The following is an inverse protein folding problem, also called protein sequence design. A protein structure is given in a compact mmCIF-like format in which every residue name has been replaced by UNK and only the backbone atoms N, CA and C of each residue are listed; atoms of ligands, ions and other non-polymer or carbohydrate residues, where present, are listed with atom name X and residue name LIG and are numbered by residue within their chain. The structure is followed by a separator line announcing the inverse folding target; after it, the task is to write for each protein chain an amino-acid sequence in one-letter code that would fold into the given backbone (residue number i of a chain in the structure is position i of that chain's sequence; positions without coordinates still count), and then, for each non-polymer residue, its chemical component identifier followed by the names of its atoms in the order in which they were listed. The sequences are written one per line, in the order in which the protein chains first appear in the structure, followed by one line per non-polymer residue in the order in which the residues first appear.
data_IF_972772395913
#
_entry.id   IF_972772395913
#
_cell.length_a   1.000
_cell.length_b   1.000
_cell.length_c   1.000
_cell.angle_alpha   90.00
_cell.angle_beta   90.00
_cell.angle_gamma   90.00
#
_symmetry.space_group_name_H-M   'P 1'
#
loop_
_entity.id
_entity.type
_entity.pdbx_description
1 polymer ?
#
# COMPACT_ATOMS: atom_id res chain seq x y z
N UNK A 1 1.46 3.40 0.81
CA UNK A 1 1.55 3.33 -0.24
C UNK A 1 2.41 3.35 -1.18
N UNK A 2 2.18 4.61 -1.52
CA UNK A 2 2.76 5.85 -2.32
C UNK A 2 3.75 6.47 -2.14
N UNK A 3 3.81 6.59 -0.88
CA UNK A 3 5.23 7.39 -0.20
C UNK A 3 6.20 6.17 -0.33
N UNK A 4 5.97 4.44 0.01
CA UNK A 4 6.78 3.31 -0.12
C UNK A 4 7.41 3.13 -1.32
N UNK A 5 6.57 3.51 -2.56
CA UNK A 5 6.45 3.33 -3.77
C UNK A 5 7.47 4.47 -4.28
N UNK A 6 7.90 5.41 -3.72
CA UNK A 6 8.84 6.33 -4.20
C UNK A 6 7.47 7.02 -5.47
N UNK A 7 6.17 7.11 -5.13
CA UNK A 7 5.86 7.97 -6.14
C UNK A 7 4.56 9.25 -5.51
N UNK A 8 5.12 10.76 -6.96
CA UNK A 8 4.09 11.71 -5.80
C UNK A 8 3.30 11.16 -5.93
N UNK A 9 2.72 12.41 -4.83
CA UNK A 9 1.56 12.56 -4.15
C UNK A 9 0.57 12.59 -4.83
N UNK A 10 0.67 13.41 -6.30
CA UNK A 10 -0.82 13.45 -7.14
C UNK A 10 -0.72 11.67 -7.17
N UNK A 11 -0.10 11.06 -7.02
CA UNK A 11 -1.03 8.80 -7.91
C UNK A 11 -1.53 8.38 -6.60
N UNK A 12 -1.90 9.08 -5.52
CA UNK A 12 -2.99 8.98 -4.52
C UNK A 12 -4.39 9.03 -5.12
N UNK A 13 -4.65 9.66 -5.77
CA UNK A 13 -6.37 9.96 -6.69
C UNK A 13 -6.47 8.90 -7.55
N UNK A 14 -5.50 8.65 -8.07
CA UNK A 14 -5.50 7.33 -9.76
C UNK A 14 -5.78 6.00 -9.08
N UNK A 15 -6.68 5.48 -9.83
CA UNK A 15 -7.05 4.28 -9.79
C UNK A 15 -5.72 3.31 -10.45
N UNK A 16 -5.44 2.11 -10.00
CA UNK A 16 -4.11 1.16 -10.37
C UNK A 16 -4.10 0.96 -11.88
N UNK A 17 -5.29 1.34 -12.41
CA UNK A 17 -5.50 0.68 -14.46
C UNK A 17 -5.27 2.42 -14.90
N UNK A 18 -5.44 3.25 -14.04
CA UNK A 18 -5.36 4.87 -15.01
C UNK A 18 -4.11 4.99 -14.57
N UNK A 19 -3.01 4.22 -13.69
CA UNK A 19 -1.50 4.49 -13.42
C UNK A 19 -0.94 4.35 -14.68
N UNK A 20 0.55 4.62 -15.03
CA UNK A 20 1.52 4.45 -16.07
C UNK A 20 2.22 2.85 -15.56
N UNK A 21 3.02 2.16 -16.68
CA UNK A 21 3.34 1.01 -16.29
C UNK A 21 4.53 0.75 -15.33
N UNK A 22 5.23 1.99 -15.14
CA UNK A 22 6.24 2.25 -13.93
C UNK A 22 5.63 2.20 -13.07
N UNK A 23 4.87 3.41 -12.65
CA UNK A 23 3.56 3.59 -11.32
C UNK A 23 3.20 2.14 -10.87
N UNK A 24 2.86 1.58 -11.82
CA UNK A 24 1.88 0.06 -11.11
C UNK A 24 3.27 -0.79 -11.02
N UNK A 25 4.15 -1.05 -11.25
CA UNK A 25 5.14 -1.73 -11.49
C UNK A 25 5.42 -1.64 -9.83
N UNK A 26 5.72 0.05 -9.66
CA UNK A 26 6.36 0.20 -7.97
C UNK A 26 5.17 0.40 -7.07
N UNK A 27 3.75 0.38 -7.08
CA UNK A 27 3.06 0.08 -6.59
C UNK A 27 2.87 -1.52 -6.17
N UNK A 28 3.28 -2.44 -6.94
CA UNK A 28 3.27 -4.08 -6.76
C UNK A 28 4.08 -4.41 -5.93
N UNK A 29 5.30 -3.87 -6.35
CA UNK A 29 6.77 -4.08 -5.49
C UNK A 29 6.85 -3.76 -4.12
N UNK A 30 6.20 -2.23 -3.86
CA UNK A 30 5.99 -1.81 -2.77
C UNK A 30 4.88 -2.72 -1.71
N UNK A 31 3.82 -3.24 -2.54
CA UNK A 31 2.93 -4.22 -1.55
C UNK A 31 3.54 -5.61 -1.49
N UNK A 32 4.35 -5.71 -2.07
CA UNK A 32 5.27 -7.38 -1.65
C UNK A 32 5.86 -7.08 -0.63
N UNK A 33 6.46 -5.94 -1.13
CA UNK A 33 7.61 -5.40 0.17
C UNK A 33 7.13 -5.30 1.93
N UNK A 34 5.84 -4.69 1.75
CA UNK A 34 5.60 -4.31 2.85
C UNK A 34 4.85 -5.22 3.13
N UNK A 35 3.91 -6.41 2.26
CA UNK A 35 3.56 -7.69 3.38
C UNK A 35 4.25 -8.32 3.96
N UNK A 36 5.23 -8.66 2.73
CA UNK A 36 6.58 -9.51 3.37
C UNK A 36 7.23 -9.09 4.87
N UNK A 37 7.30 -7.49 4.66
CA UNK A 37 8.28 -6.99 5.81
C UNK A 37 7.23 -6.44 7.03
N UNK A 38 5.95 -6.57 6.78
CA UNK A 38 4.64 -6.75 7.96
C UNK A 38 4.15 -8.23 8.28
N UNK A 39 4.59 -8.96 7.86
CA UNK A 39 4.04 -10.67 7.95
C UNK A 39 4.42 -11.04 9.45
N UNK A 40 4.39 -10.48 10.32
CA UNK A 40 4.68 -10.54 11.77
C UNK A 40 3.75 -12.05 12.15
N UNK A 41 4.41 -13.26 13.37
CA UNK A 41 3.47 -13.77 13.68
C UNK A 41 2.80 -12.93 15.12
N UNK A 42 1.42 -13.42 15.04
CA UNK A 42 0.48 -12.53 15.71
C UNK A 42 0.71 -12.42 17.40
N UNK A 43 1.58 -13.33 17.79
CA UNK A 43 2.12 -13.58 19.13
C UNK A 43 3.27 -12.65 19.83
N UNK A 44 3.36 -11.52 19.15
CA UNK A 44 4.55 -10.94 19.65
C UNK A 44 3.89 -10.10 20.83
N UNK A 45 3.87 -10.49 22.48
CA UNK A 45 3.34 -9.33 23.30
C UNK A 45 3.92 -8.06 22.96
N UNK A 46 3.87 -7.10 24.07
CA UNK A 46 4.19 -5.79 24.06
C UNK A 46 5.66 -6.37 25.36
N UNK A 47 6.91 -5.14 24.06
CA UNK A 47 8.15 -5.45 24.33
C UNK A 47 9.34 -5.83 23.35
N UNK A 48 8.33 -5.87 22.32
CA UNK A 48 9.67 -6.38 20.98
C UNK A 48 9.70 -5.34 19.87
N UNK A 49 8.73 -4.14 20.23
CA UNK A 49 8.93 -2.96 18.80
C UNK A 49 10.89 -2.48 18.92
N UNK A 50 11.27 -2.40 19.25
CA UNK A 50 12.89 -1.90 18.74
C UNK A 50 13.35 -3.46 17.81
N UNK A 51 12.94 -4.75 18.22
CA UNK A 51 13.33 -5.55 17.70
C UNK A 51 12.64 -6.19 16.47
N UNK A 52 11.62 -6.04 16.30
CA UNK A 52 10.68 -5.67 14.92
C UNK A 52 11.27 -4.54 14.36
N UNK A 53 11.51 -3.42 14.86
CA UNK A 53 11.65 -1.88 13.67
C UNK A 53 13.26 -2.58 13.61
N UNK A 54 14.17 -3.10 13.69
CA UNK A 54 15.59 -3.42 13.30
C UNK A 54 15.66 -4.07 12.48
N UNK A 55 14.55 -5.40 12.35
CA UNK A 55 14.22 -6.75 11.31
C UNK A 55 13.98 -5.45 9.91
N UNK A 56 13.27 -4.59 9.95
CA UNK A 56 12.96 -4.14 9.21
C UNK A 56 13.93 -2.76 8.04
N UNK A 57 13.99 -3.10 6.99
CA UNK A 57 14.95 -2.31 6.06
C UNK A 57 14.64 -0.87 5.97
N UNK A 58 15.36 -0.06 5.53
CA UNK A 58 15.40 1.68 5.61
C UNK A 58 13.97 1.93 5.10
N UNK A 59 13.49 1.37 4.31
CA UNK A 59 12.07 2.40 3.54
C UNK A 59 10.99 1.90 4.02
N UNK A 60 11.23 0.68 4.67
CA UNK A 60 10.40 0.04 5.30
C UNK A 60 10.02 1.04 6.84
N UNK A 61 11.41 0.59 7.24
CA UNK A 61 11.10 1.68 8.63
C UNK A 61 11.02 3.14 8.51
N UNK A 62 10.71 3.36 7.35
CA UNK A 62 10.41 5.05 6.98
C UNK A 62 8.60 4.81 6.97
N UNK A 63 8.34 3.85 6.01
CA UNK A 63 7.04 3.45 6.42
C UNK A 63 6.73 3.63 7.43
N UNK A 64 6.97 3.27 8.43
CA UNK A 64 6.46 2.39 9.66
C UNK A 64 6.32 3.38 10.24
N UNK A 65 7.46 4.79 10.45
CA UNK A 65 7.38 6.12 11.31
C UNK A 65 6.40 7.18 10.52
N UNK A 66 6.53 6.96 9.37
CA UNK A 66 5.14 7.70 8.75
C UNK A 66 3.68 7.69 8.77
N UNK A 67 3.89 6.29 8.26
CA UNK A 67 2.58 5.71 9.18
C UNK A 67 1.84 6.12 10.37
N UNK A 68 2.82 6.03 11.63
CA UNK A 68 2.88 6.23 13.08
C UNK A 68 2.69 8.00 13.09
N UNK A 69 2.61 8.36 11.53
CA UNK A 69 2.73 10.15 11.95
C UNK A 69 4.01 10.89 12.55
N UNK A 70 4.62 9.95 12.49
CA UNK A 70 5.85 10.67 13.36
C UNK A 70 6.47 11.63 11.94
N UNK A 71 7.57 12.55 12.15
CA UNK A 71 8.16 12.93 11.13
C UNK A 71 10.16 12.86 11.10
N UNK A 72 10.61 12.94 10.14
CA UNK A 72 11.95 13.05 10.26
C UNK A 72 13.11 13.64 11.26
N UNK A 73 12.44 14.44 12.18
CA UNK A 73 13.56 14.28 13.20
C UNK A 73 12.80 13.34 14.05
N UNK A 74 11.49 12.32 14.54
CA UNK A 74 11.69 11.52 15.26
C UNK A 74 12.41 9.95 14.28
N UNK A 75 12.44 10.22 13.34
CA UNK A 75 13.23 9.13 12.42
C UNK A 75 14.62 8.97 12.53
N UNK A 76 15.33 10.60 12.56
CA UNK A 76 16.69 10.89 12.73
C UNK A 76 17.39 10.22 13.87
N UNK A 77 16.40 9.96 15.21
CA UNK A 77 16.69 9.42 16.46
C UNK A 77 17.71 8.15 16.12
N UNK A 78 18.21 7.75 17.45
CA UNK A 78 18.46 6.40 17.58
C UNK A 78 17.69 5.44 17.68
N UNK A 79 17.73 4.63 17.21
CA UNK A 79 16.26 3.14 17.44
C UNK A 79 16.25 3.01 19.16
N UNK A 80 17.36 3.12 19.59
CA UNK A 80 17.36 3.04 20.88
C UNK A 80 16.28 3.74 22.15
N UNK A 81 16.54 4.49 21.23
CA UNK A 81 15.18 5.30 22.44
C UNK A 81 13.92 4.55 22.15
N UNK A 82 13.41 4.08 21.33
CA UNK A 82 12.32 3.51 21.70
C UNK A 82 11.78 2.44 22.94
N UNK A 83 12.80 2.03 23.47
CA UNK A 83 12.79 1.46 24.67
C UNK A 83 12.75 2.40 26.05
N UNK A 84 13.71 3.69 25.55
CA UNK A 84 13.65 4.71 26.80
C UNK A 84 11.86 5.40 27.09
N UNK A 85 11.87 5.47 28.65
CA UNK A 85 10.94 5.47 29.24
C UNK A 85 9.51 6.78 29.05
N UNK A 86 11.01 7.95 28.82
CA UNK A 86 10.26 9.16 28.15
C UNK A 86 10.19 9.06 26.75
N UNK A 87 10.34 8.03 25.97
CA UNK A 87 9.99 7.85 24.49
C UNK A 87 8.48 8.30 24.67
N UNK A 88 7.46 9.52 23.82
CA UNK A 88 6.25 9.65 23.50
C UNK A 88 6.36 9.20 22.47
N UNK A 89 6.88 8.99 21.44
CA UNK A 89 6.77 8.01 20.33
C UNK A 89 6.58 6.78 19.88
N UNK A 90 6.70 6.00 20.98
CA UNK A 90 7.01 4.41 20.88
C UNK A 90 5.52 3.81 20.80
N UNK A 91 4.63 4.22 21.84
CA UNK A 91 3.13 3.61 21.92
C UNK A 91 2.31 4.48 20.58
N UNK A 92 2.72 5.21 19.37
CA UNK A 92 2.55 5.18 18.02
C UNK A 92 2.63 4.57 17.18
N UNK A 93 4.24 4.12 17.50
CA UNK A 93 4.76 3.26 16.58
C UNK A 93 4.41 1.89 16.53
N UNK A 94 4.21 1.47 17.71
CA UNK A 94 3.54 0.29 18.18
C UNK A 94 2.46 -0.08 17.52
N UNK A 95 1.59 1.18 17.57
CA UNK A 95 0.11 0.84 17.22
C UNK A 95 0.03 0.79 15.81
N UNK A 96 1.16 1.49 15.23
CA UNK A 96 1.47 1.83 14.15
C UNK A 96 1.83 0.40 13.23
N UNK A 97 2.56 -0.05 13.67
CA UNK A 97 2.95 -1.53 13.33
C UNK A 97 2.06 -2.67 13.52
N UNK A 98 1.04 -2.52 14.60
CA UNK A 98 -0.21 -3.55 14.46
C UNK A 98 -1.03 -3.03 13.34
N UNK A 99 -1.44 -2.25 13.08
CA UNK A 99 -2.05 -1.33 11.89
C UNK A 99 -2.05 -2.02 10.65
N UNK A 100 -0.62 -2.00 10.48
CA UNK A 100 0.58 -1.96 9.38
C UNK A 100 -0.03 -3.66 9.11
N UNK A 101 0.46 -4.13 10.20
CA UNK A 101 0.59 -6.24 10.48
C UNK A 101 -1.11 -6.44 9.41
N UNK A 102 -2.17 -5.74 10.47
CA UNK A 102 -3.89 -6.42 10.07
C UNK A 102 -3.84 -5.90 8.78
N UNK A 103 -3.34 -4.34 8.25
CA UNK A 103 -3.73 -4.51 6.87
C UNK A 103 -3.12 -5.42 5.92
N UNK A 104 -2.01 -5.90 6.30
CA UNK A 104 -1.41 -6.91 4.78
C UNK A 104 -1.58 -8.06 5.27
N UNK A 105 -2.01 -8.71 6.77
CA UNK A 105 -2.38 -10.27 7.13
C UNK A 105 -3.82 -10.33 6.25
N UNK A 106 -4.71 -9.48 6.62
CA UNK A 106 -6.06 -9.41 5.65
C UNK A 106 -5.48 -9.38 4.08
N UNK A 107 -4.81 -8.93 3.68
CA UNK A 107 -4.53 -8.87 2.13
C UNK A 107 -4.59 -9.78 1.37
N UNK A 108 -5.69 -10.25 0.34
CA UNK A 108 -5.96 -11.36 -0.24
C UNK A 108 -4.65 -11.25 -1.19
N UNK A 109 -4.08 -12.29 -1.61
CA UNK A 109 -3.07 -13.08 -2.20
C UNK A 109 -3.25 -12.77 -3.72
N UNK A 110 -4.41 -12.62 -4.33
CA UNK A 110 -5.16 -12.23 -5.40
C UNK A 110 -4.29 -10.83 -5.57
N UNK A 111 -4.27 -9.84 -4.77
CA UNK A 111 -3.65 -8.34 -4.63
C UNK A 111 -2.20 -8.43 -5.56
N UNK A 112 -0.99 -9.59 -5.39
CA UNK A 112 -0.10 -9.64 -5.12
C UNK A 112 -0.08 -10.91 -6.41
N UNK A 113 -0.12 -11.67 -6.67
CA UNK A 113 0.18 -12.74 -7.04
C UNK A 113 -0.46 -11.95 -8.90
N UNK A 114 -0.97 -10.83 -9.16
CA UNK A 114 -0.66 -10.23 -10.47
C UNK A 114 0.22 -9.59 -11.09
N UNK A 115 0.77 -10.26 -11.94
CA UNK A 115 2.07 -9.26 -12.41
C UNK A 115 1.47 -7.92 -13.16
N UNK A 116 2.38 -6.88 -13.22
CA UNK A 116 1.75 -5.63 -13.62
C UNK A 116 1.13 -5.60 -15.28
N UNK A 117 1.72 -6.56 -15.87
CA UNK A 117 1.41 -6.80 -17.21
C UNK A 117 -0.25 -7.14 -17.55
N UNK A 118 -0.25 -7.98 -16.28
CA UNK A 118 -1.87 -8.61 -16.43
C UNK A 118 -2.83 -7.96 -16.16
N UNK A 119 -2.80 -6.56 -15.60
CA UNK A 119 -3.91 -5.53 -15.30
C UNK A 119 -4.33 -5.53 -16.36
N UNK A 120 -3.90 -5.58 -17.90
CA UNK A 120 -4.97 -5.00 -19.06
C UNK A 120 -4.88 -6.18 -19.59
N UNK A 121 -6.03 -7.45 -19.27
CA UNK A 121 -6.53 -8.05 -19.90
C UNK A 121 -8.12 -8.28 -19.89
N UNK A 122 -8.45 -6.82 -20.40
CA UNK A 122 -10.43 -6.89 -20.79
C UNK A 122 -10.91 -5.56 -21.44
N UNK A 123 -10.25 -5.47 -22.47
CA UNK A 123 -10.33 -5.05 -23.78
C UNK A 123 -12.12 -5.78 -24.23
N UNK A 124 -12.08 -7.00 -24.04
CA UNK A 124 -13.39 -7.85 -24.62
C UNK A 124 -14.56 -7.88 -23.48
N UNK A 125 -14.32 -7.17 -22.54
CA UNK A 125 -15.93 -7.38 -21.60
C UNK A 125 -17.31 -6.10 -21.83
N UNK A 126 -16.85 -5.66 -22.94
CA UNK A 126 -17.98 -4.93 -23.44
C UNK A 126 -18.72 -4.99 -25.15
N UNK A 127 -18.99 -6.18 -25.27
CA UNK A 127 -19.64 -6.56 -26.49
C UNK A 127 -20.53 -7.33 -26.15
N UNK A 128 -21.81 -6.87 -25.74
CA UNK A 128 -23.07 -7.35 -25.89
C UNK A 128 -24.71 -6.47 -24.77
N UNK A 129 -25.33 -5.72 -25.66
CA UNK A 129 -26.71 -6.00 -25.22
C UNK A 129 -27.23 -4.92 -26.60
N UNK A 130 -27.78 -5.90 -27.53
CA UNK A 130 -28.62 -5.53 -28.92
C UNK A 130 -29.91 -4.65 -28.16
N UNK A 131 -29.92 -3.31 -28.21
CA UNK A 131 -31.67 -2.99 -28.54
C UNK A 131 -31.42 -2.37 -29.86
N UNK A 132 -31.94 -3.47 -30.22
CA UNK A 132 -33.14 -3.77 -31.34
C UNK A 132 -33.89 -2.80 -30.92
N UNK A 133 -34.08 -1.55 -32.01
CA UNK A 133 -35.21 -0.28 -32.36
C UNK A 133 -35.06 -0.26 -33.72
N UNK A 134 -35.95 -0.67 -34.70
CA UNK A 134 -36.67 0.40 -35.36
C UNK A 134 -37.61 1.21 -35.09
N UNK A 135 -37.02 2.63 -35.69
CA UNK A 135 -38.32 3.67 -35.89
C UNK A 135 -38.05 4.40 -37.16
N UNK A 136 -38.65 4.46 -38.09
CA UNK A 136 -38.64 5.25 -39.60
C UNK A 136 -39.00 6.33 -38.63
N UNK A 137 -38.79 7.61 -39.73
CA UNK A 137 -39.48 8.67 -40.41
C UNK A 137 -38.56 9.71 -40.84
N UNK A 138 -38.76 9.75 -42.30
CA UNK A 138 -38.81 11.28 -42.50
C UNK A 138 -38.06 12.56 -42.15
N UNK A 139 -37.43 12.60 -43.09
CA UNK A 139 -36.69 14.54 -43.93
C UNK A 139 -37.68 15.11 -44.64
N UNK A 140 -37.75 16.50 -44.26
CA UNK A 140 -38.34 17.30 -45.83
C UNK A 140 -37.23 18.53 -45.98
N UNK A 141 -36.82 18.46 -46.81
CA UNK A 141 -36.26 19.59 -47.85
C UNK A 141 -35.39 20.65 -47.07
#
# INVERSE_FOLDING_TARGET
MCFHAALHHRWCVYQLEEMDEMARERIVSALNELRSAFDLPENQGQGQLLHAVRLLTLSERRTLFFHAGLTTQEFDQPLRRIDESDCRWAKALNLALGELHSLFAEAPDILTSIKPEHYFRSEHYFRSEHYFRSEHYFRPE
#
